data_IF_481401311827
#
_entry.id   IF_481401311827
#
_cell.length_a   1.000
_cell.length_b   1.000
_cell.length_c   1.000
_cell.angle_alpha   90.00
_cell.angle_beta   90.00
_cell.angle_gamma   90.00
#
_symmetry.space_group_name_H-M   'P 1'
#
loop_
_entity.id
_entity.type
_entity.pdbx_description
1 polymer ?
#
# COMPACT_ATOMS: atom_id res chain seq x y z
N UNK A 1 -9.65 2.94 -15.48
CA UNK A 1 -10.71 3.54 -16.23
C UNK A 1 -11.25 4.25 -14.56
N UNK A 2 -12.20 4.69 -14.92
CA UNK A 2 -13.41 5.15 -13.83
C UNK A 2 -13.62 3.96 -12.55
N UNK A 3 -13.90 2.86 -12.84
CA UNK A 3 -14.14 1.79 -12.03
C UNK A 3 -12.83 1.19 -11.54
N UNK A 4 -11.88 0.89 -11.78
CA UNK A 4 -10.74 1.28 -11.30
C UNK A 4 -10.29 2.14 -10.32
N UNK A 5 -10.55 3.45 -10.86
CA UNK A 5 -10.50 4.61 -9.38
C UNK A 5 -11.37 4.47 -8.33
N UNK A 6 -12.33 4.27 -8.41
CA UNK A 6 -13.30 4.13 -7.60
C UNK A 6 -13.10 2.96 -6.28
N UNK A 7 -12.61 1.87 -6.81
CA UNK A 7 -12.33 0.82 -6.23
C UNK A 7 -10.81 0.54 -5.48
N UNK A 8 -10.24 1.57 -5.70
CA UNK A 8 -8.67 2.20 -5.39
C UNK A 8 -8.84 3.32 -4.33
N UNK A 9 -10.17 3.73 -4.43
CA UNK A 9 -10.61 4.64 -3.15
C UNK A 9 -10.64 4.01 -2.10
N UNK A 10 -11.55 3.17 -2.49
CA UNK A 10 -11.76 1.98 -0.96
C UNK A 10 -10.89 1.40 -0.36
N UNK A 11 -10.25 1.04 -1.53
CA UNK A 11 -8.92 0.29 -0.95
C UNK A 11 -7.93 0.91 -0.35
N UNK A 12 -7.55 2.74 -0.95
CA UNK A 12 -6.89 4.07 0.08
C UNK A 12 -7.61 3.94 1.54
N UNK A 13 -8.76 3.34 1.44
CA UNK A 13 -10.14 3.49 2.88
C UNK A 13 -9.67 2.33 3.61
N UNK A 14 -8.56 1.49 2.96
CA UNK A 14 -8.93 -0.03 3.44
C UNK A 14 -9.67 -0.63 3.44
N UNK A 15 -10.64 -0.72 2.47
CA UNK A 15 -11.81 -1.36 2.14
C UNK A 15 -12.11 -2.19 0.87
N UNK A 16 -12.59 -3.13 0.78
CA UNK A 16 -12.54 -3.37 -0.69
C UNK A 16 -14.42 -3.16 -1.76
N UNK A 17 -14.56 -3.51 -2.44
CA UNK A 17 -15.76 -3.35 -3.20
C UNK A 17 -17.11 -4.28 -2.54
N UNK A 18 -16.44 -4.98 -1.70
CA UNK A 18 -17.80 -5.83 -0.96
C UNK A 18 -18.26 -5.11 0.17
N UNK A 19 -17.53 -3.70 0.44
CA UNK A 19 -18.35 -2.97 1.39
C UNK A 19 -19.72 -1.83 0.83
N UNK A 20 -19.42 -2.52 -0.50
CA UNK A 20 -20.62 -1.18 -0.84
C UNK A 20 -21.96 -2.44 -1.07
N UNK A 21 -21.82 -3.62 -0.89
CA UNK A 21 -23.01 -4.26 -0.58
C UNK A 21 -24.09 -4.31 -2.14
N UNK A 22 -25.25 -4.24 -2.34
CA UNK A 22 -25.83 -4.38 -3.16
C UNK A 22 -26.11 -2.73 -4.22
N UNK A 23 -24.94 -2.17 -3.60
CA UNK A 23 -24.86 -0.68 -4.28
C UNK A 23 -23.78 -0.80 -5.39
N UNK A 24 -24.09 -0.03 -6.61
CA UNK A 24 -23.11 0.16 -7.97
C UNK A 24 -22.02 0.84 -7.19
N UNK A 25 -21.06 0.40 -7.81
CA UNK A 25 -19.84 1.31 -7.70
C UNK A 25 -19.58 2.69 -8.74
N UNK A 26 -20.22 3.95 -7.56
CA UNK A 26 -19.93 4.86 -8.33
C UNK A 26 -19.37 5.73 -7.34
N UNK A 27 -19.27 7.22 -7.40
CA UNK A 27 -18.45 7.98 -6.57
C UNK A 27 -19.63 7.99 -5.32
N UNK A 28 -20.79 8.41 -4.95
CA UNK A 28 -21.86 8.58 -3.91
C UNK A 28 -21.75 7.53 -3.04
N UNK A 29 -21.53 6.13 -3.47
CA UNK A 29 -21.95 5.07 -2.92
C UNK A 29 -20.62 5.07 -2.37
N UNK A 30 -19.05 5.28 -3.15
CA UNK A 30 -18.04 5.15 -2.84
C UNK A 30 -17.95 6.35 -1.49
N UNK A 31 -18.15 7.38 -1.53
CA UNK A 31 -17.83 8.46 -0.49
C UNK A 31 -18.92 8.15 0.73
N UNK A 32 -19.95 7.38 0.17
CA UNK A 32 -20.64 6.99 1.43
C UNK A 32 -20.40 5.82 2.45
N UNK A 33 -19.76 5.02 1.89
CA UNK A 33 -18.79 3.82 2.48
C UNK A 33 -17.45 4.53 3.57
N UNK A 34 -16.89 5.04 2.64
CA UNK A 34 -15.92 5.91 3.54
C UNK A 34 -16.24 7.22 4.68
N UNK A 35 -17.37 7.44 4.29
CA UNK A 35 -18.16 8.44 5.81
C UNK A 35 -18.47 7.63 6.72
N UNK A 36 -19.55 6.18 6.43
CA UNK A 36 -19.69 5.16 7.48
C UNK A 36 -18.61 4.94 7.89
N UNK A 37 -17.92 4.37 7.74
CA UNK A 37 -16.61 4.00 8.17
C UNK A 37 -15.89 4.48 8.99
N UNK A 38 -15.94 6.11 8.62
CA UNK A 38 -15.16 6.62 9.87
C UNK A 38 -13.65 7.10 9.10
N UNK A 39 -13.50 6.95 7.97
CA UNK A 39 -12.17 7.11 7.21
C UNK A 39 -12.01 8.70 7.37
N UNK A 40 -10.73 8.97 7.26
CA UNK A 40 -10.12 10.11 7.00
C UNK A 40 -10.28 10.77 5.62
N UNK A 41 -10.63 10.04 4.91
CA UNK A 41 -10.75 10.32 3.05
C UNK A 41 -12.10 10.99 3.19
N UNK A 42 -13.21 10.63 4.39
CA UNK A 42 -14.34 11.09 4.61
C UNK A 42 -14.60 12.86 4.69
N UNK A 43 -13.72 13.11 5.32
CA UNK A 43 -13.50 14.71 5.39
C UNK A 43 -13.44 15.60 4.34
N UNK A 44 -13.25 14.63 2.84
CA UNK A 44 -12.71 15.44 1.88
C UNK A 44 -14.29 15.62 0.92
N UNK A 45 -13.95 16.98 0.46
CA UNK A 45 -15.21 17.42 -0.60
C UNK A 45 -15.26 16.08 -2.47
N UNK A 46 -16.05 16.57 -2.41
CA UNK A 46 -16.27 15.48 -3.90
C UNK A 46 -15.24 15.63 -4.87
N UNK A 47 -15.08 16.57 -4.88
CA UNK A 47 -14.24 17.44 -5.72
C UNK A 47 -12.76 16.78 -5.63
N UNK A 48 -12.05 17.01 -4.13
CA UNK A 48 -11.10 16.22 -3.72
C UNK A 48 -10.99 14.57 -3.92
N UNK A 49 -11.92 14.18 -3.50
CA UNK A 49 -12.04 12.97 -3.85
C UNK A 49 -12.29 11.79 -5.47
N UNK A 50 -12.74 12.78 -6.40
CA UNK A 50 -12.15 12.74 -6.93
C UNK A 50 -10.62 12.43 -8.13
N UNK A 51 -10.30 13.64 -7.88
CA UNK A 51 -8.86 14.27 -7.91
C UNK A 51 -7.83 13.16 -7.87
N UNK A 52 -8.37 12.85 -6.49
CA UNK A 52 -7.67 12.01 -5.57
C UNK A 52 -7.55 10.25 -6.87
N UNK A 53 -8.92 10.10 -7.06
CA UNK A 53 -8.73 8.80 -7.81
C UNK A 53 -8.01 9.24 -9.83
N UNK A 54 -7.88 10.45 -9.94
CA UNK A 54 -7.19 10.54 -11.02
C UNK A 54 -5.75 10.82 -10.69
N UNK A 55 -5.06 11.02 -9.48
CA UNK A 55 -3.87 11.04 -8.68
C UNK A 55 -3.40 9.46 -8.96
N UNK A 56 -4.71 8.53 -8.54
CA UNK A 56 -4.09 7.35 -8.00
C UNK A 56 -3.79 6.33 -10.02
N UNK A 57 -4.87 6.76 -10.57
CA UNK A 57 -5.18 5.97 -12.10
C UNK A 57 -3.32 6.07 -12.82
N UNK A 58 -3.45 7.85 -12.34
CA UNK A 58 -1.54 8.22 -12.89
C UNK A 58 -0.73 7.48 -12.56
N UNK A 59 -0.77 8.14 -11.27
CA UNK A 59 0.31 7.04 -10.30
C UNK A 59 0.30 5.10 -10.62
N UNK A 60 -0.58 4.62 -11.18
CA UNK A 60 -0.79 3.12 -11.27
C UNK A 60 0.08 3.18 -12.68
N UNK A 61 -0.67 3.77 -14.05
CA UNK A 61 -0.03 3.78 -15.26
C UNK A 61 1.46 4.28 -15.25
N UNK A 62 2.16 5.38 -14.34
CA UNK A 62 3.41 5.42 -14.24
C UNK A 62 4.19 4.17 -13.76
N UNK A 63 3.56 3.58 -12.62
CA UNK A 63 4.46 2.50 -11.84
C UNK A 63 4.36 1.17 -12.84
N UNK A 64 3.28 0.74 -13.60
CA UNK A 64 3.23 -0.59 -14.35
C UNK A 64 3.84 -0.05 -15.90
N UNK A 65 4.61 1.43 -16.18
CA UNK A 65 5.09 1.86 -17.73
C UNK A 65 6.60 1.81 -17.02
N UNK A 66 6.74 2.07 -16.00
CA UNK A 66 7.95 1.95 -15.69
C UNK A 66 9.15 1.35 -15.81
N UNK A 67 10.37 1.33 -16.72
CA UNK A 67 11.34 0.25 -16.92
C UNK A 67 12.69 0.64 -15.49
N UNK A 68 11.86 -0.40 -14.53
CA UNK A 68 12.85 -0.31 -13.26
C UNK A 68 14.30 -0.95 -13.42
N UNK A 69 15.41 0.27 -12.94
CA UNK A 69 16.68 -0.20 -13.14
C UNK A 69 17.20 -0.77 -11.78
N UNK A 70 17.87 -1.79 -12.20
CA UNK A 70 18.67 -2.62 -10.60
C UNK A 70 19.26 -1.73 -9.94
N UNK A 71 18.46 -1.90 -8.72
CA UNK A 71 19.47 -1.03 -7.82
C UNK A 71 20.46 -2.28 -6.97
N UNK A 72 21.97 -1.34 -7.00
CA UNK A 72 23.40 -2.23 -6.51
C UNK A 72 23.71 -2.23 -5.23
N UNK A 73 22.78 -3.09 -4.27
CA UNK A 73 22.93 -3.77 -3.11
C UNK A 73 22.03 -4.10 -2.59
N UNK A 74 21.83 -4.04 -0.71
CA UNK A 74 21.47 -5.61 -0.24
C UNK A 74 20.17 -4.11 -0.05
N UNK A 75 19.01 -5.02 0.49
CA UNK A 75 17.58 -4.27 0.51
C UNK A 75 17.21 -5.37 2.03
N UNK A 76 16.81 -4.28 2.77
CA UNK A 76 15.92 -4.90 3.87
C UNK A 76 14.52 -4.73 3.52
N UNK A 77 13.59 -5.43 3.12
CA UNK A 77 12.36 -5.68 2.60
C UNK A 77 11.61 -6.18 4.09
N UNK A 78 10.06 -5.39 4.37
CA UNK A 78 9.61 -5.44 4.71
C UNK A 78 7.79 -6.04 4.82
N UNK A 79 7.36 -7.17 5.25
CA UNK A 79 6.31 -7.80 4.60
C UNK A 79 5.50 -7.76 5.65
N UNK A 80 4.15 -6.79 5.56
CA UNK A 80 3.16 -7.36 5.76
C UNK A 80 2.27 -8.76 6.49
N UNK A 81 1.79 -9.19 6.88
CA UNK A 81 1.39 -11.04 7.50
C UNK A 81 -0.17 -10.81 7.27
N UNK A 82 -1.11 -9.71 7.71
CA UNK A 82 -2.35 -9.90 7.77
C UNK A 82 -3.23 -9.48 6.79
N UNK A 83 -4.26 -10.21 6.34
CA UNK A 83 -5.02 -9.18 5.24
C UNK A 83 -4.47 -9.37 3.95
N UNK A 84 -3.27 -10.27 3.59
CA UNK A 84 -2.50 -10.35 2.78
C UNK A 84 -3.67 -10.52 1.43
N UNK A 85 -3.32 -9.81 0.43
CA UNK A 85 -4.29 -10.00 -1.11
C UNK A 85 -4.36 -10.64 -1.67
N UNK A 86 -2.27 -10.81 -2.02
CA UNK A 86 -2.20 -11.50 -3.06
C UNK A 86 -0.70 -12.86 -2.27
N UNK A 87 -0.80 -13.80 -2.05
CA UNK A 87 0.10 -14.44 -1.44
C UNK A 87 0.99 -14.44 -2.15
N UNK A 88 1.14 -14.49 -3.91
CA UNK A 88 2.33 -14.45 -4.49
C UNK A 88 3.06 -13.10 -4.65
N UNK A 89 2.72 -12.23 -3.60
CA UNK A 89 3.64 -11.00 -4.23
C UNK A 89 4.77 -11.18 -2.15
N UNK A 90 5.48 -12.12 -3.32
CA UNK A 90 6.90 -12.60 -1.76
C UNK A 90 7.79 -11.27 -2.43
N UNK A 91 8.77 -11.82 -1.20
CA UNK A 91 9.93 -10.74 -1.63
C UNK A 91 10.99 -11.11 -2.81
N UNK A 92 10.80 -12.41 -3.12
CA UNK A 92 11.25 -12.87 -4.14
C UNK A 92 11.05 -12.21 -5.68
N UNK A 93 9.73 -11.73 -5.79
CA UNK A 93 9.54 -10.81 -6.96
C UNK A 93 10.34 -10.00 -7.16
N UNK A 94 10.91 -9.31 -6.21
CA UNK A 94 11.90 -8.35 -6.26
C UNK A 94 13.37 -8.70 -6.60
N UNK A 95 13.89 -10.12 -6.88
CA UNK A 95 15.40 -10.50 -7.35
C UNK A 95 15.57 -9.93 -8.47
N UNK A 96 14.60 -9.70 -9.37
CA UNK A 96 15.27 -9.42 -11.12
C UNK A 96 15.49 -7.56 -10.71
N UNK A 97 15.04 -6.79 -9.88
CA UNK A 97 15.68 -5.49 -9.34
C UNK A 97 16.75 -4.86 -8.24
N UNK A 98 16.79 -6.52 -7.77
CA UNK A 98 17.89 -5.93 -6.60
C UNK A 98 19.24 -6.96 -7.10
N UNK A 99 20.78 -6.72 -7.26
CA UNK A 99 21.36 -7.29 -7.10
C UNK A 99 22.19 -7.57 -6.26
N UNK A 100 21.60 -7.32 -4.97
CA UNK A 100 22.47 -7.90 -3.69
C UNK A 100 21.57 -8.77 -2.80
N UNK A 101 21.49 -8.65 -1.84
CA UNK A 101 20.80 -9.83 -0.87
C UNK A 101 19.18 -8.93 -0.57
N UNK A 102 17.93 -9.88 -0.22
CA UNK A 102 16.90 -9.16 0.08
C UNK A 102 16.54 -10.16 1.60
N UNK A 103 16.52 -9.09 2.11
CA UNK A 103 16.55 -9.52 3.82
C UNK A 103 15.09 -9.05 4.10
N UNK A 104 14.35 -10.42 4.12
CA UNK A 104 12.68 -10.02 4.81
C UNK A 104 12.77 -10.41 6.37
N UNK A 105 11.59 -9.18 6.53
CA UNK A 105 11.48 -9.18 8.01
C UNK A 105 9.71 -9.18 7.82
N UNK A 106 8.89 -10.21 8.76
CA UNK A 106 7.97 -10.45 8.49
C UNK A 106 7.27 -9.33 9.64
N UNK A 107 6.40 -8.47 9.19
CA UNK A 107 5.59 -8.06 10.32
C UNK A 107 4.16 -8.18 10.75
N UNK A 108 3.84 -8.42 12.27
CA UNK A 108 2.81 -9.13 12.11
C UNK A 108 1.25 -7.85 12.28
N UNK A 109 1.32 -7.19 11.14
CA UNK A 109 -0.12 -6.32 11.09
C UNK A 109 -0.62 -6.26 9.53
N UNK A 110 -1.29 -5.69 9.32
CA UNK A 110 -2.28 -5.74 7.32
C UNK A 110 -0.94 -4.06 6.88
N UNK A 111 -0.95 -4.20 5.50
CA UNK A 111 -0.09 -2.84 5.02
C UNK A 111 -0.46 -1.89 5.50
N UNK A 112 -1.36 -1.38 5.54
CA UNK A 112 -1.86 -0.32 5.99
C UNK A 112 -1.30 0.13 7.59
N UNK A 113 -1.65 -0.86 8.33
CA UNK A 113 -0.81 -0.70 9.57
C UNK A 113 0.11 -0.68 10.20
N UNK A 114 1.16 -0.56 9.29
CA UNK A 114 2.53 -0.92 9.31
C UNK A 114 3.20 0.74 9.91
N UNK A 115 2.69 1.88 9.36
CA UNK A 115 2.63 2.83 10.33
C UNK A 115 2.44 3.28 11.18
N UNK A 116 1.73 2.34 11.98
CA UNK A 116 1.09 2.61 13.15
C UNK A 116 2.54 2.25 14.22
N UNK A 117 2.07 2.70 15.26
CA UNK A 117 3.06 3.04 16.55
C UNK A 117 3.85 1.89 16.94
N UNK A 118 3.54 0.64 17.16
CA UNK A 118 4.06 -0.53 17.40
C UNK A 118 5.05 -1.09 15.70
N UNK A 119 4.00 -1.60 15.02
CA UNK A 119 5.06 -2.03 13.43
C UNK A 119 5.68 -0.93 12.87
N UNK A 120 5.63 0.57 13.41
CA UNK A 120 6.80 1.12 12.83
C UNK A 120 8.16 1.25 14.24
N UNK A 121 7.62 1.14 15.11
CA UNK A 121 8.75 0.59 16.19
C UNK A 121 9.30 -0.29 15.87
N UNK A 122 8.92 -1.58 15.59
CA UNK A 122 9.81 -2.53 15.22
C UNK A 122 10.34 -2.37 14.22
N UNK A 123 9.96 -2.04 13.08
CA UNK A 123 10.82 -1.56 11.80
C UNK A 123 11.62 -1.01 11.73
N UNK A 124 11.50 -0.17 13.03
CA UNK A 124 12.76 1.40 12.99
C UNK A 124 14.09 0.38 13.95
N UNK A 125 14.01 -0.79 14.69
CA UNK A 125 14.54 -1.35 15.42
C UNK A 125 15.43 -2.36 14.60
N UNK A 126 14.97 -2.89 13.80
CA UNK A 126 15.40 -3.44 12.46
C UNK A 126 16.48 -2.98 11.97
N UNK A 127 16.33 -1.96 10.90
CA UNK A 127 16.84 -0.65 10.49
C UNK A 127 18.29 -0.38 11.29
N UNK A 128 17.92 0.24 12.87
CA UNK A 128 18.86 0.50 13.65
C UNK A 128 19.92 -0.21 13.82
N UNK A 129 19.48 -1.90 14.12
CA UNK A 129 20.24 -2.50 14.28
C UNK A 129 21.19 -3.10 13.00
N UNK A 130 20.44 -3.03 11.80
CA UNK A 130 21.41 -2.84 10.44
C UNK A 130 22.85 -2.05 9.96
N UNK A 131 22.07 -0.84 10.85
CA UNK A 131 22.86 0.20 10.72
C UNK A 131 24.23 0.20 11.80
N UNK A 132 24.04 -0.31 12.80
CA UNK A 132 25.25 -0.73 13.52
C UNK A 132 25.81 -1.63 13.31
N UNK A 133 25.66 -2.54 12.70
CA UNK A 133 26.31 -3.36 12.31
C UNK A 133 27.10 -3.10 10.80
N UNK A 134 26.63 -1.91 9.89
CA UNK A 134 27.46 -1.72 9.26
C UNK A 134 28.33 -1.01 9.46
N UNK A 135 28.31 0.06 10.38
CA UNK A 135 29.61 0.99 11.04
C UNK A 135 30.37 -0.41 12.17
N UNK A 136 30.94 -0.99 12.37
CA UNK A 136 31.74 -2.02 12.91
C UNK A 136 32.64 -2.26 11.89
#
# INVERSE_FOLDING_TARGET
DQAEALESLLTMGGYGPESLGDKELNTANVVEVLRREGSPLAALSAAKIEALGEVYLNTNDLVRAYDHRVFQGDVLFFRATVDTIDDTLTPETWTPYVSGRIDNTNVACSHKDMTLPEPIAHIARVVADRLTELEK
#
